data_IF_601845779500
#
_entry.id   IF_601845779500
#
_cell.length_a   1.000
_cell.length_b   1.000
_cell.length_c   1.000
_cell.angle_alpha   90.00
_cell.angle_beta   90.00
_cell.angle_gamma   90.00
#
_symmetry.space_group_name_H-M   'P 1'
#
loop_
_entity.id
_entity.type
_entity.pdbx_description
1 polymer ?
#
# COMPACT_ATOMS: atom_id res chain seq x y z
N UNK A 1 4.88 7.91 -21.67
CA UNK A 1 4.30 8.24 -21.44
C UNK A 1 4.81 9.09 -19.96
N UNK A 2 4.14 10.22 -19.86
CA UNK A 2 4.39 11.11 -18.27
C UNK A 2 3.22 10.57 -17.43
N UNK A 3 3.04 10.23 -16.45
CA UNK A 3 2.23 10.06 -15.40
C UNK A 3 1.42 10.65 -15.05
N UNK A 4 0.31 10.53 -15.05
CA UNK A 4 -0.85 11.50 -14.44
C UNK A 4 -0.85 11.51 -12.86
N UNK A 5 -1.29 12.58 -11.88
CA UNK A 5 -1.93 12.66 -10.36
C UNK A 5 -3.02 11.48 -9.95
N UNK A 6 -3.67 11.39 -11.15
CA UNK A 6 -5.04 9.90 -11.25
C UNK A 6 -3.88 8.55 -10.80
N UNK A 7 -2.73 8.52 -11.59
CA UNK A 7 -2.44 7.31 -11.56
C UNK A 7 -1.04 6.73 -10.46
N UNK A 8 -1.01 8.00 -9.77
CA UNK A 8 -0.63 7.73 -8.18
C UNK A 8 -1.43 7.68 -7.22
N UNK A 9 -2.51 8.31 -7.04
CA UNK A 9 -3.91 7.99 -6.58
C UNK A 9 -4.46 6.75 -7.17
N UNK A 10 -4.71 5.92 -8.10
CA UNK A 10 -4.72 4.50 -8.31
C UNK A 10 -3.64 3.56 -7.38
N UNK A 11 -2.09 3.85 -7.79
CA UNK A 11 -1.59 3.08 -6.79
C UNK A 11 -1.14 2.86 -5.35
N UNK A 12 -2.08 4.18 -4.76
CA UNK A 12 -2.62 4.39 -3.55
C UNK A 12 -3.51 3.27 -3.19
N UNK A 13 -4.82 3.57 -4.01
CA UNK A 13 -5.94 2.94 -3.68
C UNK A 13 -5.62 1.57 -4.14
N UNK A 14 -4.47 0.83 -4.70
CA UNK A 14 -4.38 -0.39 -5.36
C UNK A 14 -3.54 -1.15 -4.00
N UNK A 15 -2.75 -0.30 -3.63
CA UNK A 15 -1.72 -0.54 -2.54
C UNK A 15 -2.62 -0.82 -1.10
N UNK A 16 -3.05 -0.06 -1.07
CA UNK A 16 -3.89 0.00 0.24
C UNK A 16 -5.07 -1.62 0.19
N UNK A 17 -5.75 -1.65 -0.88
CA UNK A 17 -6.38 -2.76 -0.98
C UNK A 17 -5.50 -3.82 -0.85
N UNK A 18 -4.65 -4.41 -1.20
CA UNK A 18 -3.66 -5.28 -1.13
C UNK A 18 -3.37 -5.37 0.21
N UNK A 19 -2.94 -4.44 1.33
CA UNK A 19 -2.43 -4.64 2.83
C UNK A 19 -3.84 -5.06 3.40
N UNK A 20 -5.16 -4.20 2.60
CA UNK A 20 -6.18 -5.17 3.57
C UNK A 20 -6.14 -6.65 3.36
N UNK A 21 -6.23 -7.23 2.12
CA UNK A 21 -6.40 -8.26 1.47
C UNK A 21 -5.66 -9.33 2.01
N UNK A 22 -4.05 -8.83 3.08
CA UNK A 22 -3.00 -9.76 3.05
C UNK A 22 -3.21 -10.12 4.53
N UNK A 23 -4.17 -9.00 5.53
CA UNK A 23 -4.29 -9.18 6.82
C UNK A 23 -5.92 -9.87 7.29
N UNK A 24 -6.69 -9.51 5.64
CA UNK A 24 -8.37 -10.10 5.92
C UNK A 24 -8.57 -11.30 6.82
N UNK A 25 -7.74 -12.40 6.93
CA UNK A 25 -7.98 -13.71 7.39
C UNK A 25 -6.81 -14.03 8.21
N UNK A 26 -5.99 -12.84 9.02
CA UNK A 26 -5.05 -13.32 9.69
C UNK A 26 -5.71 -12.81 11.19
N UNK A 27 -5.30 -13.54 12.26
CA UNK A 27 -5.31 -12.68 13.32
C UNK A 27 -4.30 -12.02 13.74
N UNK A 28 -4.46 -11.32 14.90
CA UNK A 28 -2.88 -10.15 15.09
C UNK A 28 -1.56 -11.07 15.35
N UNK A 29 -1.83 -12.43 16.24
CA UNK A 29 -1.10 -13.21 16.41
C UNK A 29 -0.75 -13.76 15.31
N UNK A 30 -1.45 -14.36 14.52
CA UNK A 30 -0.86 -15.23 13.18
C UNK A 30 -0.27 -13.80 12.47
N UNK A 31 -0.53 -12.51 12.35
CA UNK A 31 0.36 -11.62 11.44
C UNK A 31 1.59 -11.36 12.26
N UNK A 32 1.69 -11.30 13.75
CA UNK A 32 3.09 -11.28 14.25
C UNK A 32 4.25 -12.31 14.04
N UNK A 33 3.71 -13.72 13.61
CA UNK A 33 4.60 -14.76 13.18
C UNK A 33 4.70 -14.76 11.97
N UNK A 34 4.02 -14.39 11.08
CA UNK A 34 3.84 -14.43 9.46
C UNK A 34 4.41 -13.19 9.18
N UNK A 35 6.31 -13.54 8.66
CA UNK A 35 6.97 -12.64 7.93
C UNK A 35 6.97 -12.26 7.06
N UNK A 36 6.02 -13.22 6.06
CA UNK A 36 5.92 -12.96 4.75
C UNK A 36 4.81 -11.67 4.70
N UNK A 37 3.82 -11.83 5.05
CA UNK A 37 2.44 -11.31 5.12
C UNK A 37 3.19 -9.69 5.90
N UNK A 38 3.42 -9.67 6.74
CA UNK A 38 4.39 -8.31 7.41
C UNK A 38 5.26 -7.46 6.08
N UNK A 39 5.79 -8.66 5.69
CA UNK A 39 7.21 -7.91 3.94
C UNK A 39 5.94 -7.40 2.87
N UNK A 40 4.41 -8.05 3.33
CA UNK A 40 3.81 -7.79 1.73
C UNK A 40 3.19 -6.45 2.23
N UNK A 41 2.48 -6.18 3.56
CA UNK A 41 1.84 -4.71 4.33
C UNK A 41 3.11 -3.67 4.13
N UNK A 42 4.37 -3.50 4.77
CA UNK A 42 5.32 -2.41 4.69
C UNK A 42 5.48 -2.60 2.78
N UNK A 43 5.49 -3.45 2.12
CA UNK A 43 5.59 -3.22 0.66
C UNK A 43 4.55 -2.36 -0.01
N UNK A 44 3.25 -2.44 0.15
CA UNK A 44 2.41 -1.46 0.18
C UNK A 44 2.40 -0.15 0.46
N UNK A 45 2.61 -0.28 1.91
CA UNK A 45 2.70 1.07 2.81
C UNK A 45 4.04 2.09 1.72
N UNK A 46 5.32 1.05 1.41
CA UNK A 46 6.31 1.71 0.55
C UNK A 46 5.90 2.32 -0.65
N UNK A 47 4.71 1.44 -1.61
CA UNK A 47 3.81 2.03 -2.72
C UNK A 47 3.28 3.24 -2.49
N UNK A 48 2.62 3.01 -1.08
CA UNK A 48 1.40 4.04 -0.94
C UNK A 48 2.18 5.39 -0.53
N UNK A 49 3.21 5.57 0.60
CA UNK A 49 4.29 6.62 0.62
C UNK A 49 4.94 7.32 -0.92
N UNK A 50 5.33 6.14 -1.39
CA UNK A 50 6.34 6.68 -2.70
C UNK A 50 5.33 7.50 -3.96
N UNK A 51 3.96 6.89 -3.74
CA UNK A 51 3.00 7.59 -5.00
C UNK A 51 2.49 8.62 -4.08
N UNK A 52 2.04 8.62 -3.02
CA UNK A 52 2.26 10.08 -2.47
C UNK A 52 2.73 11.20 -2.38
N UNK A 53 3.89 11.15 -2.43
CA UNK A 53 5.01 12.19 -2.88
C UNK A 53 5.30 12.89 -4.33
N UNK A 54 4.19 12.35 -5.00
CA UNK A 54 4.39 12.48 -6.56
C UNK A 54 2.86 13.30 -6.63
N UNK A 55 2.12 13.57 -5.13
CA UNK A 55 0.96 14.23 -5.59
C UNK A 55 1.02 15.69 -4.87
N UNK A 56 1.13 17.01 -5.62
CA UNK A 56 0.89 18.24 -5.32
C UNK A 56 0.16 18.54 -3.74
N UNK A 57 0.62 19.39 -3.08
CA UNK A 57 0.18 19.61 -1.70
C UNK A 57 -0.97 20.71 -2.00
N UNK A 58 -1.37 21.04 -3.22
CA UNK A 58 -2.18 21.91 -3.11
C UNK A 58 -3.74 21.25 -4.37
N UNK A 59 -3.58 20.07 -4.09
CA UNK A 59 -4.73 19.37 -4.54
C UNK A 59 -6.10 18.75 -3.52
#
# INVERSE_FOLDING_TARGET
MTRDIRDYVNDIYAAREAAENFVSDCTYEDFLEDRKTQYAVIRALEIIGEAAKNIPDDV
#
